data_IF_471196357156
#
_entry.id   IF_471196357156
#
_cell.length_a   1.000
_cell.length_b   1.000
_cell.length_c   1.000
_cell.angle_alpha   90.00
_cell.angle_beta   90.00
_cell.angle_gamma   90.00
#
_symmetry.space_group_name_H-M   'P 1'
#
loop_
_entity.id
_entity.type
_entity.pdbx_description
1 polymer ?
#
# COMPACT_ATOMS: atom_id res chain seq x y z
N UNK A 1 -5.87 -11.47 -13.47
CA UNK A 1 -6.49 -10.92 -12.37
C UNK A 1 -5.35 -9.95 -12.03
N UNK A 2 -5.23 -8.42 -11.86
CA UNK A 2 -4.44 -7.49 -11.72
C UNK A 2 -4.45 -7.55 -10.07
N UNK A 3 -4.07 -7.29 -9.13
CA UNK A 3 -3.71 -7.44 -7.72
C UNK A 3 -3.66 -9.21 -6.83
N UNK A 4 -3.96 -9.84 -7.75
CA UNK A 4 -3.49 -11.39 -7.41
C UNK A 4 -2.18 -11.70 -6.96
N UNK A 5 -1.72 -11.12 -7.65
CA UNK A 5 0.07 -11.68 -7.84
C UNK A 5 0.66 -10.34 -7.64
N UNK A 6 -0.01 -8.88 -7.03
CA UNK A 6 0.52 -7.83 -6.64
C UNK A 6 1.40 -7.79 -5.37
N UNK A 7 2.45 -7.35 -5.28
CA UNK A 7 3.14 -7.27 -4.05
C UNK A 7 2.76 -6.08 -3.15
N UNK A 8 1.92 -5.94 -2.18
CA UNK A 8 1.51 -4.88 -1.06
C UNK A 8 2.85 -5.21 -0.06
N UNK A 9 3.36 -3.58 0.54
CA UNK A 9 4.48 -3.15 0.91
C UNK A 9 3.65 -1.58 2.33
N UNK A 10 4.13 -2.48 3.69
CA UNK A 10 3.25 -1.28 4.08
C UNK A 10 4.70 -1.01 4.93
N UNK A 11 5.22 0.22 5.28
CA UNK A 11 6.07 1.01 5.40
C UNK A 11 6.03 2.40 6.22
N UNK A 12 7.04 3.02 7.18
CA UNK A 12 6.55 4.00 7.43
C UNK A 12 7.76 4.43 6.80
N UNK A 13 7.46 6.25 6.84
CA UNK A 13 7.90 7.23 5.98
C UNK A 13 8.65 8.07 7.03
N UNK A 14 9.83 8.94 7.01
CA UNK A 14 11.00 9.83 7.88
C UNK A 14 10.48 10.26 8.81
N UNK A 15 8.87 11.04 8.68
CA UNK A 15 8.01 11.46 9.67
C UNK A 15 7.15 10.40 10.40
N UNK A 16 7.40 9.39 10.47
CA UNK A 16 6.84 8.35 11.40
C UNK A 16 5.50 7.85 10.94
N UNK A 17 4.91 8.36 9.31
CA UNK A 17 3.69 8.04 9.38
C UNK A 17 3.43 6.66 8.44
N UNK A 18 2.71 5.91 8.43
CA UNK A 18 2.45 4.52 7.89
C UNK A 18 1.97 5.19 6.01
N UNK A 19 2.58 4.28 5.01
CA UNK A 19 2.32 4.38 3.91
C UNK A 19 2.25 2.81 3.52
N UNK A 20 1.88 2.91 2.09
CA UNK A 20 1.74 1.57 1.63
C UNK A 20 2.13 1.53 -0.09
N UNK A 21 2.66 0.44 -0.79
CA UNK A 21 3.02 0.74 -2.09
C UNK A 21 2.88 -0.82 -2.76
N UNK A 22 2.38 -0.76 -3.68
CA UNK A 22 2.07 -1.63 -4.92
C UNK A 22 2.68 -1.62 -5.46
N UNK A 23 3.42 -2.75 -5.75
CA UNK A 23 4.27 -3.85 -7.27
C UNK A 23 3.50 -4.63 -8.17
N UNK A 24 3.03 -4.61 -9.36
CA UNK A 24 3.00 -5.48 -10.28
C UNK A 24 3.69 -7.19 -9.97
N UNK A 25 3.78 -8.04 -10.38
CA UNK A 25 4.37 -9.17 -10.78
C UNK A 25 5.52 -8.92 -11.41
N UNK A 26 5.51 -8.23 -12.48
CA UNK A 26 6.55 -7.82 -13.14
C UNK A 26 7.82 -6.70 -12.71
N UNK A 27 7.62 -6.08 -11.52
CA UNK A 27 7.82 -5.21 -10.43
C UNK A 27 7.83 -3.80 -11.04
N UNK A 28 7.08 -3.57 -11.58
CA UNK A 28 6.59 -2.17 -12.10
C UNK A 28 5.56 -1.44 -10.78
N UNK A 29 5.95 -0.68 -10.28
CA UNK A 29 5.01 0.28 -9.48
C UNK A 29 3.82 0.32 -10.14
N UNK A 30 2.28 -0.09 -9.58
CA UNK A 30 0.94 0.14 -10.17
C UNK A 30 0.46 1.01 -9.00
N UNK A 31 0.82 1.60 -7.54
CA UNK A 31 0.33 2.13 -6.83
C UNK A 31 0.81 2.44 -5.47
N UNK A 32 0.52 3.57 -5.05
CA UNK A 32 1.03 3.65 -3.69
C UNK A 32 0.55 4.95 -3.07
N UNK A 33 0.51 5.20 -1.62
CA UNK A 33 -0.42 5.58 -0.40
C UNK A 33 0.00 7.51 -1.23
N UNK A 34 -1.01 8.17 -1.11
CA UNK A 34 -0.80 9.27 -1.99
C UNK A 34 -0.16 10.15 -0.64
N UNK A 35 -0.61 9.96 0.56
CA UNK A 35 -0.26 10.52 1.89
C UNK A 35 0.15 9.30 2.87
N UNK A 36 0.65 10.23 4.57
CA UNK A 36 1.27 9.17 5.34
C UNK A 36 -0.07 9.62 6.50
N UNK A 37 -0.09 7.91 7.30
CA UNK A 37 -1.45 8.03 8.05
C UNK A 37 -0.37 7.73 9.09
N UNK A 38 -1.20 8.07 10.15
CA UNK A 38 -0.64 8.10 11.69
C UNK A 38 -0.80 6.96 12.35
N UNK A 39 -2.37 6.27 11.60
CA UNK A 39 -2.93 5.25 12.31
C UNK A 39 -2.50 4.52 11.35
N UNK A 40 -2.08 3.24 11.88
CA UNK A 40 -1.66 1.83 10.84
C UNK A 40 -3.03 1.11 10.38
N UNK A 41 -4.03 1.43 11.18
CA UNK A 41 -5.16 1.12 10.76
C UNK A 41 -5.81 1.91 9.87
N UNK A 42 -5.47 3.30 9.77
CA UNK A 42 -6.34 3.86 8.65
C UNK A 42 -5.22 3.79 6.69
N UNK A 43 -3.99 3.43 7.12
CA UNK A 43 -3.50 3.11 6.18
C UNK A 43 -4.05 1.72 5.19
N UNK A 44 -3.95 0.84 6.24
CA UNK A 44 -4.63 -0.37 5.71
C UNK A 44 -6.29 -0.02 5.38
N UNK A 45 -6.75 0.25 5.42
CA UNK A 45 -7.90 0.65 5.32
C UNK A 45 -7.97 1.28 3.36
N UNK A 46 -7.56 2.71 3.55
CA UNK A 46 -6.52 2.98 2.53
C UNK A 46 -6.36 2.15 1.25
N UNK A 47 -5.47 1.24 1.69
CA UNK A 47 -5.18 0.04 0.83
C UNK A 47 -6.13 -0.52 0.39
N UNK A 48 -7.20 -1.40 1.06
CA UNK A 48 -8.28 -1.88 1.34
C UNK A 48 -8.98 -1.68 0.20
N UNK A 49 -9.58 -0.42 -0.23
CA UNK A 49 -9.98 0.46 -0.81
C UNK A 49 -9.20 0.53 -1.91
N UNK A 50 -8.40 0.44 -2.26
CA UNK A 50 -7.11 0.59 -3.81
C UNK A 50 -6.88 -1.07 -3.89
N UNK A 51 -7.65 -2.01 -3.13
CA UNK A 51 -7.50 -3.43 -4.07
C UNK A 51 -6.93 -4.43 -2.58
N UNK A 52 -6.67 -4.23 -1.87
CA UNK A 52 -5.76 -4.65 -0.93
C UNK A 52 -6.82 -5.99 -0.36
N UNK A 53 -6.20 -7.31 -0.21
CA UNK A 53 -7.40 -8.13 0.68
C UNK A 53 -6.43 -8.89 1.67
N UNK A 54 -5.31 -7.92 2.26
CA UNK A 54 -5.19 -8.85 3.63
C UNK A 54 -3.88 -9.47 3.26
#
# INVERSE_FOLDING_TARGET
>A
MSGENDKWEFYTDKKGEHRWRRTASNGEKVGASSEGYTGKSDCEANATRNGYTG
#
